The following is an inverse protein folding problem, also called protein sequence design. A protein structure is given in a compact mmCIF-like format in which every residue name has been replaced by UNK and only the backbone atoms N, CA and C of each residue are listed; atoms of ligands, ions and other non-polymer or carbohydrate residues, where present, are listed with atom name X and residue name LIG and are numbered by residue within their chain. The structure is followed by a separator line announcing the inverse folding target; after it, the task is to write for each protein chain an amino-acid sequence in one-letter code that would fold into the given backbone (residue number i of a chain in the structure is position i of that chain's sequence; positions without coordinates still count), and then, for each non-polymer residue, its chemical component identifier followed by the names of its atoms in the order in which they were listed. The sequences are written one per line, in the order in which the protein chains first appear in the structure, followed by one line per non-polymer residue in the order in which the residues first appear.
data_IF_873572858030
#
_entry.id   IF_873572858030
#
_cell.length_a   1.000
_cell.length_b   1.000
_cell.length_c   1.000
_cell.angle_alpha   90.00
_cell.angle_beta   90.00
_cell.angle_gamma   90.00
#
_symmetry.space_group_name_H-M   'P 1'
#
loop_
_entity.id
_entity.type
_entity.pdbx_description
1 polymer ?
#
# COMPACT_ATOMS: atom_id res chain seq x y z
N UNK A 1 7.96 5.06 -12.57
CA UNK A 1 7.25 5.42 -11.12
C UNK A 1 7.83 4.59 -10.45
N UNK A 2 7.86 4.25 -8.84
CA UNK A 2 8.35 2.83 -8.28
C UNK A 2 7.62 3.14 -7.35
N UNK A 3 6.56 1.82 -6.53
CA UNK A 3 5.93 1.65 -5.62
C UNK A 3 6.86 0.36 -4.69
N UNK A 4 6.48 1.13 -3.80
CA UNK A 4 7.09 0.75 -2.65
C UNK A 4 6.61 -0.06 -0.86
N UNK A 5 6.15 -0.79 -0.77
CA UNK A 5 5.61 -0.80 1.04
C UNK A 5 5.80 -0.01 2.01
N UNK A 6 4.96 0.38 2.63
CA UNK A 6 5.05 1.41 4.04
C UNK A 6 5.50 0.50 5.12
N UNK A 7 5.32 -1.08 4.85
CA UNK A 7 6.11 -2.15 6.32
C UNK A 7 4.88 -2.48 7.51
N UNK A 8 5.02 -3.31 7.70
CA UNK A 8 4.19 -4.19 8.69
C UNK A 8 4.52 -4.17 10.02
N UNK A 9 4.58 -3.16 10.47
CA UNK A 9 4.84 -2.89 11.84
C UNK A 9 4.11 -2.00 12.85
N UNK A 10 2.88 -1.68 12.04
CA UNK A 10 2.16 -0.44 12.50
C UNK A 10 2.38 0.61 13.02
N UNK A 11 3.30 0.63 12.44
CA UNK A 11 4.91 2.17 13.07
C UNK A 11 4.41 3.06 12.16
N UNK A 12 5.54 3.87 12.76
CA UNK A 12 5.59 5.49 11.27
C UNK A 12 6.85 5.05 10.39
N UNK A 13 6.33 4.80 9.00
CA UNK A 13 6.85 4.61 8.00
C UNK A 13 8.08 5.32 7.99
N UNK A 14 8.30 6.33 8.28
CA UNK A 14 9.62 7.51 8.53
C UNK A 14 11.08 6.80 9.02
N UNK A 15 10.55 5.99 10.11
CA UNK A 15 11.71 4.91 10.60
C UNK A 15 11.65 3.86 10.02
N UNK A 16 11.50 3.85 8.82
CA UNK A 16 11.79 2.40 7.98
C UNK A 16 11.90 2.65 6.94
N UNK A 17 13.38 1.83 6.04
CA UNK A 17 13.63 1.87 4.76
C UNK A 17 13.05 0.65 3.61
N UNK A 18 12.92 0.92 2.25
CA UNK A 18 12.74 2.10 1.86
C UNK A 18 11.83 3.21 1.77
N UNK A 19 10.52 3.04 3.17
CA UNK A 19 9.17 3.85 3.16
C UNK A 19 9.51 4.80 3.84
N UNK A 20 10.50 5.61 4.64
CA UNK A 20 11.12 7.04 5.00
C UNK A 20 11.40 8.03 3.30
N UNK A 21 11.55 7.49 2.09
CA UNK A 21 12.25 8.22 0.84
C UNK A 21 10.78 8.96 0.45
N UNK A 22 11.22 10.23 0.38
CA UNK A 22 10.02 11.08 -0.12
C UNK A 22 10.49 11.37 -1.68
N UNK A 23 10.03 11.13 -2.53
CA UNK A 23 10.47 11.41 -4.15
C UNK A 23 9.41 11.26 -5.16
N UNK A 24 8.92 12.72 -5.91
CA UNK A 24 8.04 12.71 -7.01
C UNK A 24 7.77 11.18 -7.87
N UNK A 25 8.92 10.17 -7.72
CA UNK A 25 8.93 9.04 -8.37
C UNK A 25 8.88 8.32 -7.80
N UNK A 26 8.76 7.75 -6.30
CA UNK A 26 8.49 6.95 -5.32
C UNK A 26 7.13 7.05 -4.66
N UNK A 27 6.13 5.81 -4.90
CA UNK A 27 4.78 5.76 -4.17
C UNK A 27 5.13 5.12 -2.46
N UNK A 28 5.01 5.24 -1.50
CA UNK A 28 4.57 4.53 -0.78
C UNK A 28 3.46 3.97 -0.07
N UNK A 29 2.94 2.75 0.06
CA UNK A 29 1.86 2.22 -0.30
C UNK A 29 1.36 1.37 0.69
N UNK A 30 0.58 2.03 1.46
CA UNK A 30 -0.03 1.53 2.71
C UNK A 30 -1.04 0.30 2.42
N UNK A 31 -1.48 -0.57 2.98
CA UNK A 31 -2.37 -1.66 3.52
C UNK A 31 -3.51 -1.44 3.62
N UNK A 32 -4.97 -1.94 3.27
CA UNK A 32 -6.22 -1.52 3.59
C UNK A 32 -6.79 -3.35 3.31
N UNK A 33 -7.92 -3.52 4.16
CA UNK A 33 -8.62 -4.62 3.77
C UNK A 33 -10.04 -4.55 2.80
N UNK A 34 -10.95 -5.62 2.25
CA UNK A 34 -12.02 -5.01 1.14
C UNK A 34 -12.94 -4.29 1.78
N UNK A 35 -13.02 -3.71 3.35
CA UNK A 35 -14.31 -2.99 3.47
C UNK A 35 -13.56 -1.23 3.83
N UNK A 36 -12.57 -0.74 3.09
CA UNK A 36 -11.55 -0.06 3.14
C UNK A 36 -11.05 0.40 4.54
N UNK A 37 -11.04 -0.42 5.07
CA UNK A 37 -10.48 -0.30 6.44
C UNK A 37 -8.63 -0.26 6.60
N UNK A 38 -8.28 0.62 7.57
CA UNK A 38 -6.92 0.05 7.38
C UNK A 38 -6.48 -0.83 8.12
N UNK A 39 -4.99 -1.60 7.48
CA UNK A 39 -4.77 -2.88 7.83
C UNK A 39 -4.37 -2.92 9.32
N UNK A 40 -4.19 -3.20 10.28
CA UNK A 40 -3.63 -3.11 11.43
C UNK A 40 -2.34 -2.97 11.67
N UNK A 41 -1.58 -4.14 10.87
CA UNK A 41 -0.22 -3.97 10.71
C UNK A 41 -0.05 -3.16 9.76
N UNK A 42 -0.14 -2.12 9.42
CA UNK A 42 0.12 -1.37 7.90
C UNK A 42 0.97 -0.24 8.75
N UNK A 43 2.16 0.36 8.29
CA UNK A 43 2.68 1.42 8.65
C UNK A 43 2.19 2.38 8.15
N UNK A 44 1.92 3.29 8.78
CA UNK A 44 1.73 4.87 8.90
C UNK A 44 2.54 6.23 8.36
N UNK A 45 2.03 7.63 8.41
CA UNK A 45 2.74 8.47 8.37
C UNK A 45 3.20 9.53 7.22
N UNK A 46 3.64 10.77 7.19
CA UNK A 46 3.71 11.39 6.13
C UNK A 46 4.12 11.41 4.91
N UNK A 47 5.05 9.91 4.88
CA UNK A 47 5.75 9.70 3.91
C UNK A 47 4.72 8.12 2.95
N UNK A 48 3.88 8.31 3.73
CA UNK A 48 2.44 6.89 2.71
C UNK A 48 1.73 7.86 1.84
N UNK A 49 2.26 7.70 0.58
CA UNK A 49 1.04 8.49 -0.23
C UNK A 49 -0.34 7.76 -0.53
N UNK A 50 -0.43 6.82 -0.83
CA UNK A 50 -1.86 5.95 -0.96
C UNK A 50 -1.81 4.72 0.01
N UNK A 51 -3.32 4.20 0.02
CA UNK A 51 -3.41 3.15 0.38
C UNK A 51 -4.09 2.11 -0.68
N UNK A 52 -3.77 1.07 -0.99
CA UNK A 52 -4.37 -0.07 -1.80
C UNK A 52 -5.05 -1.06 -1.10
N UNK A 53 -5.61 -2.78 -1.40
CA UNK A 53 -5.58 -3.64 -1.19
C UNK A 53 -4.68 -4.20 -1.22
N UNK A 54 -4.50 -5.02 0.61
CA UNK A 54 -3.15 -5.67 1.04
C UNK A 54 -3.20 -6.35 2.44
N UNK A 55 -4.91 -6.52 2.30
CA UNK A 55 -5.32 -7.89 3.31
C UNK A 55 -6.02 -9.16 2.68
N UNK A 56 -5.74 -9.93 2.71
CA UNK A 56 -5.91 -11.63 2.57
C UNK A 56 -6.26 -11.24 0.84
N UNK A 57 -5.21 -11.09 -0.12
CA UNK A 57 -4.53 -11.00 -1.27
C UNK A 57 -4.86 -12.46 -1.61
N UNK A 58 -5.31 -12.96 -3.06
CA UNK A 58 -4.79 -13.94 -3.45
C UNK A 58 -4.16 -13.64 -4.17
N UNK A 59 -2.98 -14.63 -4.91
CA UNK A 59 -2.22 -14.24 -5.76
C UNK A 59 -1.40 -15.86 -6.02
N UNK A 60 -0.43 -15.53 -7.34
CA UNK A 60 0.26 -16.56 -7.71
C UNK A 60 1.47 -16.99 -6.63
N UNK A 61 1.51 -18.20 -6.35
CA UNK A 61 2.48 -18.66 -5.66
C UNK A 61 3.28 -19.87 -6.33
N UNK A 62 4.86 -20.24 -5.55
CA UNK A 62 5.26 -21.35 -6.28
C UNK A 62 4.96 -22.58 -6.40
N UNK A 63 5.27 -23.47 -7.25
CA UNK A 63 4.66 -24.73 -7.86
C UNK A 63 3.61 -24.88 -8.26
N UNK A 64 3.20 -23.52 -9.33
CA UNK A 64 2.03 -23.18 -10.18
C UNK A 64 0.57 -23.27 -9.12
N UNK A 65 0.65 -22.68 -8.24
CA UNK A 65 -0.25 -22.70 -6.67
C UNK A 65 -0.39 -21.10 -6.65
N UNK A 66 -1.90 -20.86 -5.77
CA UNK A 66 -2.64 -19.71 -5.57
C UNK A 66 -2.04 -19.81 -3.97
N UNK A 67 -2.12 -18.95 -3.29
CA UNK A 67 -1.94 -18.34 -1.84
C UNK A 67 -2.00 -17.22 -1.43
N UNK A 68 -2.96 -17.16 -0.05
CA UNK A 68 -3.55 -15.57 0.07
C UNK A 68 -3.07 -15.26 1.31
N UNK A 69 -2.29 -14.29 1.44
CA UNK A 69 -1.72 -13.71 2.13
C UNK A 69 -1.69 -12.10 2.31
N UNK A 70 -1.22 -11.34 3.14
CA UNK A 70 -1.36 -10.14 3.77
C UNK A 70 -0.20 -9.28 3.69
N UNK A 71 -0.27 -8.21 3.43
CA UNK A 71 1.16 -7.21 3.80
C UNK A 71 1.15 -6.35 3.02
N UNK A 72 1.49 -4.69 3.32
CA UNK A 72 2.03 -4.00 2.22
C UNK A 72 3.04 -4.13 0.87
N UNK A 73 3.18 -5.35 1.48
CA UNK A 73 4.04 -6.09 -0.26
C UNK A 73 3.26 -6.63 -0.82
N UNK A 74 1.95 -6.98 -0.54
CA UNK A 74 0.29 -6.95 -1.28
C UNK A 74 -0.22 -5.89 -2.13
N UNK A 75 -0.19 -4.79 -1.06
CA UNK A 75 -0.25 -3.29 -1.47
C UNK A 75 0.14 -2.67 -2.44
N UNK A 76 1.76 -3.06 -2.48
CA UNK A 76 2.31 -1.96 -3.19
C UNK A 76 2.16 -2.90 -4.88
N UNK A 77 2.39 -4.00 -5.29
CA UNK A 77 2.08 -4.26 -6.87
C UNK A 77 0.42 -4.07 -7.33
N UNK A 78 -0.64 -3.82 -6.31
CA UNK A 78 -1.99 -3.22 -6.80
C UNK A 78 -1.21 -1.54 -7.29
N UNK A 79 -0.58 -1.11 -6.74
CA UNK A 79 -0.55 0.31 -7.08
C UNK A 79 0.56 0.46 -8.36
N UNK A 80 1.35 -0.74 -8.39
CA UNK A 80 2.15 -0.52 -9.47
C UNK A 80 1.15 -0.79 -11.23
N UNK A 81 0.32 -1.30 -10.69
CA UNK A 81 -0.56 -1.95 -11.75
C UNK A 81 -1.59 -0.61 -12.34
N UNK A 82 -2.00 0.01 -11.09
CA UNK A 82 -2.57 1.09 -11.53
C UNK A 82 -1.53 2.67 -12.24
N UNK A 83 -0.30 2.60 -11.46
CA UNK A 83 0.82 3.63 -11.85
C UNK A 83 1.03 2.65 -13.05
N UNK A 84 0.76 1.85 -13.79
CA UNK A 84 0.95 1.35 -15.12
C UNK A 84 0.26 1.99 -16.06
N UNK A 85 -1.01 1.86 -15.79
CA UNK A 85 -2.30 2.55 -16.83
C UNK A 85 -2.23 3.75 -16.92
N UNK A 86 -1.51 4.65 -16.13
CA UNK A 86 -1.21 6.06 -16.08
C UNK A 86 -1.12 6.80 -14.75
N UNK A 87 -1.29 8.47 -15.18
CA UNK A 87 -1.47 9.10 -13.31
C UNK A 87 -2.39 8.40 -12.85
N UNK A 88 -1.96 8.05 -11.19
CA UNK A 88 -2.76 7.68 -10.41
C UNK A 88 -3.95 8.71 -10.12
N UNK A 89 -5.25 8.33 -9.73
CA UNK A 89 -6.42 8.99 -9.16
C UNK A 89 -6.66 8.87 -7.78
N UNK A 90 -7.62 9.57 -7.11
CA UNK A 90 -8.41 8.86 -6.06
C UNK A 90 -9.92 9.46 -5.97
N UNK A 91 -10.78 8.29 -5.48
CA UNK A 91 -12.28 8.54 -5.09
C UNK A 91 -12.44 8.18 -3.77
N UNK A 92 -11.20 8.13 -2.87
CA UNK A 92 -12.20 7.89 -1.78
C UNK A 92 -10.86 8.04 -1.09
N UNK A 93 -10.48 7.81 0.66
CA UNK A 93 -9.53 7.92 1.07
C UNK A 93 -9.99 6.67 2.49
N UNK A 94 -9.02 6.57 3.05
CA UNK A 94 -8.82 5.54 4.15
C UNK A 94 -9.00 5.95 5.77
N UNK A 95 -9.50 6.38 6.75
CA UNK A 95 -8.51 6.56 7.89
C UNK A 95 -8.24 5.51 8.26
N UNK A 96 -6.55 5.85 8.81
CA UNK A 96 -5.63 5.08 10.10
C UNK A 96 -4.85 6.13 10.58
N UNK A 97 -3.54 5.26 11.17
CA UNK A 97 -3.15 6.37 12.24
C UNK A 97 -2.63 7.19 11.82
N UNK A 98 -2.90 8.49 12.50
CA UNK A 98 -2.15 9.91 12.18
C UNK A 98 -2.74 10.68 11.19
N UNK A 99 -3.65 10.13 10.14
CA UNK A 99 -4.29 10.93 9.31
C UNK A 99 -5.53 9.77 8.21
N UNK A 100 -5.98 10.55 7.22
CA UNK A 100 -6.54 9.94 6.89
C UNK A 100 -5.88 9.72 5.26
N UNK A 101 -5.56 8.88 4.53
CA UNK A 101 -4.66 8.40 3.04
C UNK A 101 -5.72 8.15 1.99
N UNK A 102 -4.92 8.66 0.67
CA UNK A 102 -5.86 8.42 -0.49
C UNK A 102 -5.88 7.01 -1.11
N UNK A 103 -6.92 6.70 -1.51
CA UNK A 103 -6.96 4.90 -1.87
C UNK A 103 -6.91 4.97 -2.98
N UNK A 104 -5.79 4.45 -4.17
CA UNK A 104 -4.98 4.87 -5.20
C UNK A 104 -6.10 4.05 -6.35
N UNK A 105 -6.38 4.96 -7.00
CA UNK A 105 -7.82 4.49 -8.36
C UNK A 105 -6.75 4.97 -9.73
N UNK A 106 -7.18 4.65 -10.66
CA UNK A 106 -6.84 5.00 -12.14
C UNK A 106 -8.30 5.91 -12.39
#
# INVERSE_FOLDING_TARGET
TFCIAAGNSGANANNYSPSRVSHNNVLVIAAIDSNDNWASFSNYGSNVDYAAPGVSIESTWKGAGYNTISGTSMASPHAAGVALMGNPSTDGSVSGPGGSYPIIHQ
#
